data_IF_327542867718
#
_entry.id   IF_327542867718
#
_cell.length_a   1.000
_cell.length_b   1.000
_cell.length_c   1.000
_cell.angle_alpha   90.00
_cell.angle_beta   90.00
_cell.angle_gamma   90.00
#
_symmetry.space_group_name_H-M   'P 1'
#
loop_
_entity.id
_entity.type
_entity.pdbx_description
1 polymer ?
#
# COMPACT_ATOMS: atom_id res chain seq x y z
N UNK A 1 -12.36 -12.47 12.77
CA UNK A 1 -10.73 -11.44 12.52
C UNK A 1 -9.83 -11.85 13.64
N UNK A 2 -8.99 -12.44 13.76
CA UNK A 2 -7.35 -12.66 14.72
C UNK A 2 -7.09 -11.16 14.39
N UNK A 3 -6.43 -10.72 15.65
CA UNK A 3 -5.16 -9.49 15.88
C UNK A 3 -4.39 -10.03 14.97
N UNK A 4 -3.76 -8.95 13.92
CA UNK A 4 -2.36 -9.14 14.08
C UNK A 4 -1.68 -8.90 14.73
N UNK A 5 -0.23 -10.07 14.32
CA UNK A 5 0.90 -10.14 15.51
C UNK A 5 2.38 -9.86 14.75
N UNK A 6 2.18 -9.11 13.96
CA UNK A 6 3.63 -8.68 13.20
C UNK A 6 3.75 -7.80 13.90
N UNK A 7 5.46 -7.01 13.64
CA UNK A 7 5.62 -5.97 14.30
C UNK A 7 5.29 -4.62 14.01
N UNK A 8 4.73 -4.13 14.41
CA UNK A 8 4.72 -2.51 14.23
C UNK A 8 2.94 -2.75 13.55
N UNK A 9 2.34 -3.55 13.36
CA UNK A 9 0.91 -3.86 12.57
C UNK A 9 0.10 -3.13 13.57
N UNK A 10 -0.79 -2.23 13.21
CA UNK A 10 -1.54 -1.52 14.25
C UNK A 10 -3.08 -1.99 13.58
N UNK A 11 -3.13 -2.22 12.01
CA UNK A 11 -4.35 -2.36 10.93
C UNK A 11 -5.70 -3.48 11.61
N UNK A 12 -6.49 -3.48 11.26
CA UNK A 12 -7.54 -4.82 11.86
C UNK A 12 -8.58 -4.81 10.23
N UNK A 13 -8.46 -6.41 9.96
CA UNK A 13 -9.24 -6.86 8.69
C UNK A 13 -10.61 -5.89 8.63
N UNK A 14 -11.50 -5.61 9.57
CA UNK A 14 -12.64 -5.66 9.55
C UNK A 14 -12.87 -4.63 10.71
N UNK A 15 -13.89 -3.15 10.60
CA UNK A 15 -14.01 -2.54 11.31
C UNK A 15 -15.58 -2.53 11.83
N UNK A 16 -16.10 -2.00 12.97
CA UNK A 16 -17.47 -2.06 13.58
C UNK A 16 -18.65 -1.58 12.31
N UNK A 17 -18.23 -0.61 11.95
CA UNK A 17 -19.40 0.05 10.95
C UNK A 17 -19.45 -1.77 9.70
N UNK A 18 -18.22 -2.13 9.33
CA UNK A 18 -18.58 -3.06 8.06
C UNK A 18 -18.57 -4.32 8.79
N UNK A 19 -18.91 -4.55 9.90
CA UNK A 19 -19.32 -5.44 10.88
C UNK A 19 -21.02 -5.12 10.88
N UNK A 20 -21.34 -4.47 11.06
CA UNK A 20 -22.89 -4.15 11.28
C UNK A 20 -23.30 -4.41 9.64
N UNK A 21 -22.77 -3.28 8.88
CA UNK A 21 -23.28 -3.88 7.10
C UNK A 21 -23.49 -5.08 6.74
N UNK A 22 -22.24 -6.07 7.12
CA UNK A 22 -22.50 -6.88 6.53
C UNK A 22 -23.49 -8.00 7.26
N UNK A 23 -23.44 -8.13 8.68
CA UNK A 23 -24.29 -8.95 9.06
C UNK A 23 -25.92 -8.29 8.95
N UNK A 24 -26.01 -6.88 8.60
CA UNK A 24 -27.63 -6.51 7.74
C UNK A 24 -27.82 -7.32 6.43
N UNK A 25 -26.78 -7.26 5.38
CA UNK A 25 -27.03 -7.73 4.51
C UNK A 25 -26.96 -9.03 4.23
N UNK A 26 -26.35 -9.73 4.67
CA UNK A 26 -25.98 -11.46 4.31
C UNK A 26 -25.86 -12.14 5.66
N UNK A 27 -26.48 -11.75 6.91
CA UNK A 27 -26.81 -12.52 7.98
C UNK A 27 -25.47 -13.67 8.80
N UNK A 28 -23.86 -12.31 7.97
CA UNK A 28 -22.63 -13.59 8.66
C UNK A 28 -22.77 -12.98 10.13
N UNK A 29 -21.96 -14.13 10.46
CA UNK A 29 -21.72 -14.05 12.09
C UNK A 29 -20.41 -13.77 12.29
N UNK A 30 -19.81 -12.43 12.89
CA UNK A 30 -18.40 -12.25 13.18
C UNK A 30 -17.97 -12.81 15.18
N UNK A 31 -16.52 -13.10 14.74
CA UNK A 31 -15.98 -13.33 15.95
C UNK A 31 -14.93 -12.78 15.82
N UNK A 32 -14.35 -11.74 16.54
CA UNK A 32 -13.07 -11.19 16.64
C UNK A 32 -12.08 -11.17 18.03
N UNK A 33 -11.11 -11.58 17.19
CA UNK A 33 -10.00 -11.65 18.47
C UNK A 33 -10.08 -10.08 19.69
N UNK A 34 -10.02 -10.38 20.87
CA UNK A 34 -9.76 -9.32 21.95
C UNK A 34 -9.03 -8.86 21.48
N UNK A 35 -9.00 -7.74 21.79
CA UNK A 35 -8.23 -5.96 21.52
C UNK A 35 -7.40 -6.53 19.90
N UNK A 36 -8.48 -7.10 18.55
CA UNK A 36 -7.76 -7.33 17.18
C UNK A 36 -7.98 -5.47 16.93
N UNK A 37 -8.50 -4.75 17.60
CA UNK A 37 -9.03 -3.47 16.93
C UNK A 37 -7.82 -2.58 17.97
N UNK A 38 -7.61 -2.54 18.77
CA UNK A 38 -6.72 -1.42 19.71
C UNK A 38 -5.79 -0.55 19.24
N UNK A 39 -4.92 -1.00 17.71
CA UNK A 39 -4.04 -0.37 17.12
C UNK A 39 -4.57 0.46 16.12
N UNK A 40 -5.66 0.51 15.95
CA UNK A 40 -7.17 1.29 14.77
C UNK A 40 -7.77 1.98 16.09
N UNK A 41 -7.53 2.21 17.11
CA UNK A 41 -8.07 2.93 18.35
C UNK A 41 -9.56 2.15 18.23
N UNK A 42 -9.94 1.05 17.74
CA UNK A 42 -11.27 0.43 17.90
C UNK A 42 -11.22 -0.26 19.31
N UNK A 43 -12.19 -0.13 20.02
CA UNK A 43 -12.30 -0.99 21.22
C UNK A 43 -13.77 -2.77 20.82
N UNK A 44 -12.75 -3.27 21.64
CA UNK A 44 -14.11 -4.42 21.87
C UNK A 44 -15.43 -4.46 22.31
N UNK A 45 -15.84 -3.51 22.78
CA UNK A 45 -17.22 -2.73 22.72
C UNK A 45 -18.05 -2.38 21.65
N UNK A 46 -16.73 -1.56 20.89
CA UNK A 46 -17.15 -0.86 19.42
C UNK A 46 -17.45 -2.30 18.80
N UNK A 47 -17.14 -3.59 18.62
CA UNK A 47 -17.19 -4.75 18.07
C UNK A 47 -18.73 -5.30 18.60
N UNK A 48 -19.05 -5.06 20.40
CA UNK A 48 -19.93 -5.88 20.24
C UNK A 48 -21.39 -4.87 19.88
N UNK A 49 -21.25 -3.82 19.73
CA UNK A 49 -22.31 -2.67 19.96
C UNK A 49 -22.69 -3.16 18.07
N UNK A 50 -21.46 -3.78 17.67
CA UNK A 50 -21.67 -3.67 15.78
C UNK A 50 -22.14 -5.26 15.68
N UNK A 51 -22.64 -6.00 16.75
CA UNK A 51 -22.85 -7.14 16.74
C UNK A 51 -22.34 -8.24 16.65
N UNK A 52 -20.83 -8.16 16.71
CA UNK A 52 -19.95 -9.19 16.41
C UNK A 52 -19.48 -10.26 18.01
N UNK A 53 -19.08 -11.21 17.84
CA UNK A 53 -18.96 -12.13 19.29
C UNK A 53 -17.26 -11.46 19.51
N UNK A 54 -16.62 -11.13 20.59
CA UNK A 54 -15.19 -10.97 21.24
C UNK A 54 -14.86 -12.24 21.34
N UNK A 55 -14.04 -13.00 21.06
CA UNK A 55 -13.45 -14.03 21.02
C UNK A 55 -12.19 -14.32 21.50
N UNK A 56 -10.92 -15.35 21.44
CA UNK A 56 -9.93 -15.49 21.93
C UNK A 56 -9.30 -15.75 20.41
N UNK A 57 -7.83 -15.57 20.02
CA UNK A 57 -7.30 -16.07 19.10
C UNK A 57 -7.45 -17.26 18.60
N UNK A 58 -7.64 -18.24 18.81
CA UNK A 58 -8.21 -19.75 18.47
C UNK A 58 -9.65 -19.73 17.89
N UNK A 59 -10.53 -19.05 18.90
CA UNK A 59 -11.74 -18.92 18.64
C UNK A 59 -12.00 -18.04 17.04
N UNK A 60 -11.08 -17.33 16.53
CA UNK A 60 -11.35 -16.02 15.94
C UNK A 60 -10.09 -16.77 14.85
N UNK A 61 -9.82 -17.87 14.43
CA UNK A 61 -9.39 -18.40 13.53
C UNK A 61 -9.57 -20.23 12.98
N UNK A 62 -10.57 -20.19 14.28
CA UNK A 62 -11.55 -21.53 13.79
C UNK A 62 -12.63 -21.32 13.17
N UNK A 63 -12.93 -20.07 12.58
CA UNK A 63 -13.96 -19.67 11.52
C UNK A 63 -13.97 -20.09 10.33
N UNK A 64 -15.10 -20.15 9.72
CA UNK A 64 -15.24 -20.53 8.13
C UNK A 64 -14.86 -19.90 7.53
N UNK A 65 -14.53 -18.58 7.70
CA UNK A 65 -14.04 -17.54 6.93
C UNK A 65 -12.51 -16.56 7.89
N UNK A 66 -11.84 -16.56 7.73
CA UNK A 66 -10.84 -15.74 8.39
C UNK A 66 -10.32 -14.43 7.39
N UNK A 67 -9.89 -12.96 7.98
CA UNK A 67 -10.41 -12.47 7.42
C UNK A 67 -8.87 -11.48 8.27
N UNK A 68 -7.79 -11.39 8.07
CA UNK A 68 -6.28 -10.88 8.25
C UNK A 68 -5.92 -9.86 7.17
N UNK A 69 -5.15 -8.93 7.75
CA UNK A 69 -4.44 -8.04 6.74
C UNK A 69 -3.02 -8.64 6.33
N UNK A 70 -2.63 -8.82 7.39
CA UNK A 70 -1.13 -9.83 6.34
C UNK A 70 -1.28 -10.87 5.84
N UNK A 71 -0.21 -11.57 5.42
CA UNK A 71 0.33 -13.27 5.47
C UNK A 71 0.14 -13.76 6.77
N UNK A 72 -0.50 -15.57 7.06
CA UNK A 72 -0.18 -15.90 8.55
C UNK A 72 1.25 -16.49 8.75
N UNK A 73 1.24 -16.10 10.15
CA UNK A 73 3.28 -16.32 10.38
C UNK A 73 2.92 -16.82 11.68
N UNK A 74 3.98 -17.24 12.09
CA UNK A 74 4.51 -17.55 13.62
C UNK A 74 3.80 -16.63 14.86
N UNK A 75 2.81 -17.38 15.88
CA UNK A 75 1.91 -16.26 16.62
C UNK A 75 2.38 -16.62 17.99
N UNK A 76 2.90 -15.96 18.38
CA UNK A 76 3.07 -15.96 19.76
C UNK A 76 2.31 -16.36 21.31
N UNK A 77 0.80 -15.41 20.71
CA UNK A 77 -0.28 -16.00 21.61
C UNK A 77 -0.90 -17.55 21.54
N UNK A 78 -0.40 -17.97 20.08
CA UNK A 78 -1.20 -19.04 19.95
C UNK A 78 0.10 -20.66 20.53
N UNK A 79 1.12 -19.92 20.10
CA UNK A 79 2.81 -20.92 20.35
C UNK A 79 2.65 -21.58 19.08
N UNK A 80 2.10 -21.17 17.79
CA UNK A 80 2.34 -22.25 16.57
C UNK A 80 2.14 -21.23 15.84
N UNK A 81 2.31 -21.70 14.64
CA UNK A 81 2.09 -20.91 12.91
C UNK A 81 0.36 -21.09 12.92
N UNK A 82 0.71 -19.83 12.62
CA UNK A 82 -1.36 -19.05 12.11
C UNK A 82 -2.16 -20.32 11.57
N UNK A 83 -1.34 -20.68 10.38
CA UNK A 83 -1.91 -21.75 9.20
C UNK A 83 -2.36 -23.13 10.12
N UNK A 84 -2.26 -23.24 11.42
CA UNK A 84 -2.14 -24.33 11.92
C UNK A 84 -3.69 -24.64 13.24
N UNK A 85 -3.69 -22.84 12.88
CA UNK A 85 -5.14 -22.68 13.98
C UNK A 85 -6.70 -22.82 13.11
N UNK A 86 -5.94 -22.33 11.62
CA UNK A 86 -7.18 -22.11 10.45
C UNK A 86 -8.03 -23.71 10.17
N UNK A 87 -9.04 -23.76 10.02
CA UNK A 87 -9.85 -24.60 10.06
C UNK A 87 -9.64 -25.72 8.44
N UNK A 88 -9.28 -26.44 8.28
CA UNK A 88 -9.33 -27.21 7.19
C UNK A 88 -10.84 -27.31 6.55
N UNK A 89 -10.40 -26.79 5.05
CA UNK A 89 -11.54 -26.16 4.36
C UNK A 89 -12.26 -25.37 4.52
N UNK A 90 -11.67 -24.28 5.23
CA UNK A 90 -12.19 -22.50 5.44
C UNK A 90 -11.35 -21.97 4.22
N UNK A 91 -11.84 -20.80 4.83
CA UNK A 91 -11.47 -19.65 3.55
C UNK A 91 -10.86 -18.68 4.19
N UNK A 92 -9.21 -18.34 3.63
CA UNK A 92 -8.50 -17.22 4.43
C UNK A 92 -8.56 -16.38 3.19
N UNK A 93 -8.76 -14.62 3.59
CA UNK A 93 -8.40 -13.99 2.42
C UNK A 93 -7.66 -12.82 3.38
N UNK A 94 -6.49 -12.73 2.94
CA UNK A 94 -5.22 -11.79 2.93
C UNK A 94 -4.90 -10.70 2.58
N UNK A 95 -3.26 -10.32 2.48
CA UNK A 95 -2.35 -10.24 1.64
C UNK A 95 -1.60 -11.90 1.86
N UNK A 96 -1.27 -11.65 0.78
CA UNK A 96 -0.20 -13.64 0.94
C UNK A 96 1.17 -13.47 0.10
N UNK A 97 1.21 -12.22 -1.03
CA UNK A 97 2.14 -12.36 -1.95
C UNK A 97 2.97 -13.57 -2.03
N UNK A 98 2.16 -14.40 -3.36
CA UNK A 98 2.51 -16.10 -3.40
C UNK A 98 3.80 -15.99 -3.81
N UNK A 99 4.39 -15.32 -4.94
CA UNK A 99 5.12 -15.30 -5.31
C UNK A 99 6.81 -15.01 -4.59
N UNK A 100 6.57 -14.54 -3.16
CA UNK A 100 7.47 -14.47 -2.26
C UNK A 100 7.43 -15.19 -1.35
N UNK A 101 6.17 -15.95 -0.80
CA UNK A 101 5.87 -16.35 0.32
C UNK A 101 5.45 -18.03 -0.61
N UNK A 102 6.27 -19.03 -1.10
CA UNK A 102 6.01 -20.18 -1.33
C UNK A 102 6.03 -21.03 -0.63
N UNK A 103 6.90 -21.01 0.52
CA UNK A 103 6.56 -21.90 1.66
C UNK A 103 5.31 -22.06 2.33
N UNK A 104 4.83 -20.56 2.77
CA UNK A 104 3.57 -20.62 2.71
C UNK A 104 2.24 -20.96 2.55
N UNK A 105 2.18 -21.06 0.94
CA UNK A 105 1.45 -20.91 0.28
C UNK A 105 1.28 -22.94 0.26
N UNK A 106 2.15 -23.19 0.26
CA UNK A 106 2.44 -25.06 0.31
C UNK A 106 1.97 -25.77 1.63
N UNK A 107 2.15 -24.87 2.84
CA UNK A 107 1.55 -25.09 4.35
C UNK A 107 0.16 -25.13 3.68
N UNK A 108 -0.20 -23.58 3.34
CA UNK A 108 -2.03 -23.31 3.35
C UNK A 108 -2.30 -24.61 1.99
N UNK A 109 -2.13 -24.53 1.26
CA UNK A 109 -2.48 -25.64 0.12
C UNK A 109 -2.59 -27.41 0.57
N UNK A 110 -1.22 -27.65 1.72
CA UNK A 110 -1.61 -28.96 2.35
C UNK A 110 -2.72 -28.80 3.26
N UNK A 111 -3.12 -27.67 3.78
CA UNK A 111 -3.87 -27.54 4.72
C UNK A 111 -5.31 -28.20 4.40
N UNK A 112 -5.36 -27.83 2.75
CA UNK A 112 -6.78 -28.21 2.42
C UNK A 112 -7.77 -26.32 2.49
N UNK A 113 -6.65 -25.54 2.66
CA UNK A 113 -7.77 -23.86 2.99
C UNK A 113 -7.81 -23.34 1.55
N UNK A 114 -8.75 -23.02 1.39
CA UNK A 114 -9.25 -21.95 -0.04
C UNK A 114 -8.25 -20.83 0.68
N UNK A 115 -7.63 -20.16 -0.16
CA UNK A 115 -6.93 -18.76 -0.08
C UNK A 115 -6.93 -17.76 -0.68
N UNK A 116 -7.73 -16.51 -0.30
CA UNK A 116 -7.70 -15.24 -1.65
C UNK A 116 -6.32 -14.27 -1.22
N UNK A 117 -5.89 -13.90 -2.31
CA UNK A 117 -4.52 -13.23 -2.25
C UNK A 117 -5.43 -12.05 -2.56
N UNK A 118 -5.03 -10.75 -1.57
CA UNK A 118 -5.75 -9.08 -1.63
C UNK A 118 -4.96 -8.73 -2.69
N UNK A 119 -3.11 -8.77 -2.94
CA UNK A 119 -2.30 -8.07 -3.82
C UNK A 119 -2.63 -9.54 -5.59
N UNK A 120 -3.29 -10.39 -4.90
CA UNK A 120 -3.49 -10.62 -6.75
C UNK A 120 -4.83 -10.10 -7.38
N UNK A 121 -5.78 -9.25 -6.46
CA UNK A 121 -6.83 -8.73 -7.33
C UNK A 121 -6.27 -8.25 -8.90
N UNK A 122 -6.63 -8.37 -9.59
CA UNK A 122 -6.41 -8.33 -10.94
C UNK A 122 -6.86 -6.40 -11.29
N UNK A 123 -6.13 -5.37 -11.76
CA UNK A 123 -6.52 -4.56 -12.04
C UNK A 123 -7.53 -3.90 -13.63
N UNK A 124 -8.41 -4.36 -13.16
CA UNK A 124 -9.86 -3.97 -14.12
C UNK A 124 -10.27 -3.10 -13.55
N UNK A 125 -11.43 -2.34 -14.32
CA UNK A 125 -12.56 -1.64 -14.13
C UNK A 125 -13.58 -2.07 -12.96
N UNK A 126 -14.23 -3.24 -12.94
CA UNK A 126 -14.79 -3.21 -11.81
C UNK A 126 -14.21 -3.63 -10.48
N UNK A 127 -13.05 -4.07 -10.73
CA UNK A 127 -12.65 -4.53 -9.62
C UNK A 127 -11.44 -3.37 -8.50
N UNK A 128 -11.91 -2.38 -8.85
CA UNK A 128 -11.24 -1.15 -8.03
C UNK A 128 -11.60 -1.26 -7.41
N UNK A 129 -12.73 -1.66 -6.79
CA UNK A 129 -13.45 -1.51 -5.43
C UNK A 129 -12.92 -2.53 -4.63
N UNK A 130 -12.11 -3.68 -4.80
CA UNK A 130 -11.56 -4.62 -4.42
C UNK A 130 -9.81 -4.30 -4.22
N UNK A 131 -9.45 -3.17 -4.53
CA UNK A 131 -8.12 -2.92 -4.84
C UNK A 131 -7.30 -2.67 -3.17
N UNK A 132 -7.10 -3.46 -3.07
CA UNK A 132 -6.08 -3.18 -1.65
C UNK A 132 -5.20 -2.30 -1.38
N UNK A 133 -4.37 -2.51 -2.87
CA UNK A 133 -2.79 -2.50 -2.61
C UNK A 133 -3.32 -0.40 -2.98
N UNK A 134 -3.95 -0.12 -4.03
CA UNK A 134 -4.02 1.12 -4.49
C UNK A 134 -4.78 1.87 -3.40
N UNK A 135 -5.70 1.33 -1.56
CA UNK A 135 -6.00 2.02 -1.18
C UNK A 135 -5.01 2.31 -0.03
N UNK A 136 -3.70 1.33 0.37
CA UNK A 136 -2.97 1.41 1.08
C UNK A 136 -1.60 2.48 0.80
N UNK A 137 -1.57 2.62 -0.91
CA UNK A 137 -0.85 3.48 -1.48
C UNK A 137 -0.94 4.81 -1.36
N UNK A 138 -2.15 4.83 -1.30
CA UNK A 138 -2.82 6.20 -1.12
C UNK A 138 -2.28 7.09 0.19
N UNK A 139 -2.64 5.92 1.64
CA UNK A 139 -2.68 6.47 2.63
C UNK A 139 -0.86 6.65 2.59
N UNK A 140 -0.29 5.65 2.25
CA UNK A 140 1.40 5.64 2.40
C UNK A 140 1.75 7.46 1.48
N UNK A 141 1.20 7.44 0.66
CA UNK A 141 1.80 8.86 0.13
C UNK A 141 1.24 10.13 0.99
N UNK A 142 -0.20 10.18 1.32
CA UNK A 142 -0.48 11.01 2.08
C UNK A 142 0.61 11.03 3.77
N UNK A 143 0.81 9.90 4.35
CA UNK A 143 1.40 10.12 5.52
C UNK A 143 2.88 9.95 5.00
N UNK A 144 3.19 10.06 4.07
CA UNK A 144 4.81 10.32 3.82
C UNK A 144 5.07 12.03 3.92
N UNK A 145 4.30 12.44 2.88
CA UNK A 145 4.13 14.18 3.58
C UNK A 145 3.92 14.70 5.03
N UNK A 146 3.25 13.88 5.53
CA UNK A 146 3.13 14.49 7.08
C UNK A 146 4.05 13.89 7.52
N UNK A 147 4.68 12.67 7.40
CA UNK A 147 6.66 12.69 8.13
C UNK A 147 7.17 13.52 7.49
N UNK A 148 7.00 13.56 6.74
CA UNK A 148 8.57 15.16 5.77
C UNK A 148 8.33 16.41 6.64
N UNK A 149 7.10 16.62 7.17
CA UNK A 149 6.81 17.74 7.75
C UNK A 149 6.74 17.79 9.20
N UNK A 150 6.60 16.39 9.64
CA UNK A 150 7.08 16.54 10.69
C UNK A 150 9.00 16.91 11.44
N UNK A 151 9.53 15.91 9.84
CA UNK A 151 10.97 15.94 10.22
C UNK A 151 11.82 17.36 9.81
N UNK A 152 10.77 18.02 9.02
CA UNK A 152 11.76 19.34 7.95
C UNK A 152 11.40 20.57 9.38
N UNK A 153 11.79 21.19 9.20
CA UNK A 153 12.41 22.35 10.14
C UNK A 153 11.94 23.67 9.51
N UNK A 154 11.12 23.86 8.69
CA UNK A 154 10.67 25.27 8.26
C UNK A 154 8.99 25.01 7.40
N UNK A 155 8.35 25.71 7.29
CA UNK A 155 6.65 25.89 6.98
C UNK A 155 7.23 25.42 5.23
N UNK A 156 5.79 24.75 5.20
CA UNK A 156 5.38 24.46 3.93
C UNK A 156 4.72 25.48 3.00
N UNK A 157 3.90 25.78 4.09
CA UNK A 157 3.41 27.00 2.92
C UNK A 157 4.28 28.42 3.27
N UNK A 158 4.55 29.03 2.02
CA UNK A 158 5.08 30.32 2.17
C UNK A 158 4.54 31.95 2.51
N UNK A 159 4.81 32.36 3.10
CA UNK A 159 4.18 33.37 4.44
C UNK A 159 4.97 34.39 4.07
N UNK A 160 4.04 35.55 4.11
CA UNK A 160 4.62 36.99 4.27
C UNK A 160 3.90 37.32 5.91
N UNK A 161 4.82 37.61 6.85
CA UNK A 161 5.50 38.11 8.13
C UNK A 161 5.61 39.19 8.32
N UNK A 162 5.13 39.82 9.19
CA UNK A 162 6.15 40.95 9.84
C UNK A 162 7.53 41.14 10.09
N UNK A 163 8.19 39.86 10.33
CA UNK A 163 9.66 39.34 9.94
C UNK A 163 9.89 39.17 8.63
N UNK A 164 9.18 39.16 7.87
CA UNK A 164 9.77 39.61 6.17
C UNK A 164 9.11 38.27 5.51
N UNK A 165 9.54 37.41 4.63
CA UNK A 165 8.90 36.72 3.46
C UNK A 165 9.63 35.62 3.60
N UNK A 166 8.87 34.58 4.02
CA UNK A 166 9.45 33.13 3.87
C UNK A 166 9.08 32.11 2.76
N UNK A 167 9.76 32.00 1.84
CA UNK A 167 9.65 31.17 0.69
C UNK A 167 8.87 29.31 1.17
N UNK A 168 7.78 28.90 0.15
CA UNK A 168 7.51 27.80 0.16
C UNK A 168 8.57 26.81 0.28
N UNK A 169 8.03 25.68 0.88
CA UNK A 169 8.99 24.24 0.45
C UNK A 169 8.79 23.84 -0.71
N UNK A 170 10.32 23.08 -1.29
CA UNK A 170 10.39 22.43 -2.75
C UNK A 170 10.32 21.02 -2.61
N UNK A 171 9.45 20.45 -3.14
CA UNK A 171 8.69 19.06 -2.75
C UNK A 171 9.18 18.64 -4.44
N UNK A 172 10.43 17.45 -4.34
CA UNK A 172 10.18 16.58 -5.46
C UNK A 172 9.90 15.23 -5.49
N UNK A 173 8.80 14.59 -5.94
CA UNK A 173 8.04 13.47 -6.14
C UNK A 173 8.41 12.73 -7.47
N UNK A 174 9.34 11.60 -7.20
CA UNK A 174 10.43 10.35 -7.67
C UNK A 174 8.69 8.92 -7.88
N UNK A 175 8.46 9.14 -9.14
CA UNK A 175 7.13 7.98 -9.31
C UNK A 175 6.03 8.68 -8.95
N UNK A 176 4.85 8.47 -10.28
CA UNK A 176 3.44 9.30 -10.43
C UNK A 176 2.49 7.90 -10.08
N UNK A 177 2.49 6.79 -9.62
CA UNK A 177 1.94 5.71 -8.81
C UNK A 177 0.55 6.42 -7.92
N UNK A 178 -0.22 5.71 -7.49
CA UNK A 178 -1.13 5.86 -6.79
C UNK A 178 -0.79 6.88 -4.76
N UNK A 179 0.40 6.13 -4.65
CA UNK A 179 1.40 6.89 -3.37
C UNK A 179 2.18 8.18 -3.95
N UNK A 180 2.67 7.91 -4.95
CA UNK A 180 2.99 9.64 -5.57
C UNK A 180 2.22 10.52 -6.04
N UNK A 181 0.65 10.49 -6.59
CA UNK A 181 -0.28 11.19 -6.90
C UNK A 181 -0.64 11.66 -5.56
N UNK A 182 -0.85 10.65 -4.71
CA UNK A 182 -1.43 11.27 -3.53
C UNK A 182 -0.42 11.92 -2.45
N UNK A 183 1.29 11.76 -2.51
CA UNK A 183 2.00 12.95 -1.81
C UNK A 183 1.89 14.01 -2.62
N UNK A 184 1.56 14.13 -4.17
CA UNK A 184 2.03 15.56 -4.72
C UNK A 184 0.82 15.90 -4.62
N UNK A 185 -0.44 15.20 -4.07
CA UNK A 185 -2.18 16.02 -3.59
C UNK A 185 -1.79 16.88 -2.33
N UNK A 186 -1.63 15.95 -1.57
CA UNK A 186 -1.09 16.33 -0.05
C UNK A 186 -0.16 17.28 0.13
N UNK A 187 1.14 17.43 -0.26
CA UNK A 187 2.60 18.36 -0.09
C UNK A 187 1.62 20.06 -1.28
N UNK A 188 0.91 19.87 -1.93
CA UNK A 188 0.26 20.68 -3.08
C UNK A 188 -0.74 21.15 -2.15
N UNK A 189 -1.79 20.70 -1.38
CA UNK A 189 -2.43 21.36 0.00
C UNK A 189 -1.67 22.05 1.06
N UNK A 190 -0.65 21.52 1.56
CA UNK A 190 0.50 22.28 2.44
C UNK A 190 0.92 23.23 1.71
N UNK A 191 0.74 24.09 0.30
CA UNK A 191 1.07 25.39 -0.18
C UNK A 191 2.43 25.10 -0.77
N UNK A 192 3.59 24.15 -0.64
CA UNK A 192 4.26 23.87 -1.06
C UNK A 192 4.34 23.57 -2.56
N UNK A 193 5.90 24.24 -2.90
CA UNK A 193 6.15 23.98 -4.63
C UNK A 193 6.71 22.79 -5.26
N UNK A 194 5.72 21.82 -5.85
CA UNK A 194 5.79 20.32 -6.05
C UNK A 194 6.42 20.03 -7.34
N UNK A 195 7.43 19.58 -7.49
CA UNK A 195 7.79 19.03 -8.92
C UNK A 195 7.36 17.10 -8.82
N UNK A 196 7.05 17.06 -10.10
CA UNK A 196 6.47 15.45 -9.70
C UNK A 196 7.33 14.83 -11.34
N UNK A 197 7.94 13.48 -11.04
CA UNK A 197 8.26 12.94 -12.25
C UNK A 197 8.15 11.14 -12.12
N UNK A 198 7.64 10.90 -13.66
CA UNK A 198 7.64 9.18 -13.47
C UNK A 198 7.79 9.52 -15.13
N UNK A 199 8.31 8.08 -15.65
CA UNK A 199 8.99 7.30 -16.67
C UNK A 199 7.89 7.28 -17.89
N UNK A 200 6.18 7.08 -17.07
CA UNK A 200 5.13 7.30 -18.09
C UNK A 200 4.68 7.90 -18.35
N UNK A 201 4.07 8.73 -19.66
CA UNK A 201 3.73 10.17 -20.42
C UNK A 201 2.20 9.74 -19.56
N UNK A 202 1.12 9.10 -19.83
CA UNK A 202 -0.08 8.91 -18.93
C UNK A 202 0.34 10.11 -17.74
N UNK A 203 1.09 10.06 -16.90
CA UNK A 203 1.22 10.03 -16.00
C UNK A 203 1.41 11.93 -15.59
N UNK A 204 1.91 12.29 -16.67
CA UNK A 204 2.27 13.79 -16.96
C UNK A 204 0.84 14.84 -16.78
N UNK A 205 0.01 14.63 -17.53
CA UNK A 205 -1.56 15.30 -17.11
C UNK A 205 -2.21 15.22 -15.74
N UNK A 206 -2.08 14.23 -15.00
CA UNK A 206 -2.35 13.90 -13.95
C UNK A 206 -1.57 14.57 -12.77
N UNK A 207 0.00 14.87 -13.01
CA UNK A 207 0.60 15.61 -12.46
C UNK A 207 0.35 17.11 -12.50
N UNK A 208 0.23 17.15 -13.52
CA UNK A 208 -0.45 18.94 -13.97
C UNK A 208 -1.53 19.18 -13.29
N UNK A 209 -2.54 18.03 -13.52
CA UNK A 209 -3.83 18.58 -12.73
C UNK A 209 -3.65 18.50 -11.50
N UNK A 210 -3.05 18.30 -10.48
CA UNK A 210 -2.92 18.57 -9.18
C UNK A 210 -1.93 19.72 -9.13
N UNK A 211 -1.80 20.59 -9.99
CA UNK A 211 -0.76 21.79 -10.00
C UNK A 211 0.28 21.47 -9.65
N UNK A 212 1.32 20.60 -9.60
CA UNK A 212 2.42 20.16 -10.03
C UNK A 212 3.23 20.16 -10.97
N UNK A 213 4.61 20.87 -11.15
CA UNK A 213 5.44 20.66 -11.98
C UNK A 213 5.99 19.35 -12.70
N UNK A 214 5.54 18.96 -13.98
CA UNK A 214 6.24 17.61 -14.47
C UNK A 214 7.03 18.19 -14.78
N UNK A 215 8.41 16.99 -14.73
CA UNK A 215 10.40 17.22 -15.07
C UNK A 215 9.69 16.01 -16.11
N UNK A 216 10.30 16.15 -17.32
CA UNK A 216 10.70 15.78 -18.42
C UNK A 216 12.48 15.49 -18.15
N UNK A 217 12.62 14.35 -19.16
CA UNK A 217 13.79 14.13 -19.46
C UNK A 217 14.37 14.40 -21.24
N UNK A 218 14.59 15.43 -21.94
CA UNK A 218 14.63 16.05 -22.73
C UNK A 218 15.73 14.77 -23.35
N UNK A 219 15.17 15.38 -24.97
CA UNK A 219 16.31 14.52 -25.72
C UNK A 219 15.46 13.08 -26.00
N UNK A 220 14.97 12.18 -25.48
CA UNK A 220 14.59 10.68 -25.72
C UNK A 220 13.64 10.74 -25.94
N UNK A 221 13.14 9.71 -27.08
CA UNK A 221 11.53 9.70 -27.33
C UNK A 221 11.08 7.87 -26.54
N UNK A 222 11.47 7.31 -25.67
CA UNK A 222 11.52 6.35 -25.25
C UNK A 222 10.09 6.29 -23.78
N UNK A 223 9.26 5.56 -24.15
CA UNK A 223 8.41 5.50 -22.92
C UNK A 223 8.49 4.36 -22.18
N UNK A 224 8.32 4.84 -20.36
CA UNK A 224 8.37 3.63 -19.38
C UNK A 224 7.36 3.43 -19.12
N UNK A 225 6.00 3.02 -20.04
CA UNK A 225 4.91 2.60 -19.91
C UNK A 225 5.27 0.67 -20.06
N UNK A 226 4.79 0.14 -19.09
CA UNK A 226 4.65 -1.41 -18.88
C UNK A 226 2.92 -1.94 -19.22
N UNK A 227 3.10 -3.42 -18.92
CA UNK A 227 1.79 -4.27 -18.77
C UNK A 227 1.29 -3.23 -17.75
N UNK A 228 -0.63 -3.56 -17.51
CA UNK A 228 -0.94 -3.15 -16.66
C UNK A 228 -0.83 -1.46 -15.93
N UNK A 229 -0.63 -0.48 -16.38
CA UNK A 229 0.10 0.76 -16.36
C UNK A 229 1.36 0.68 -15.32
N UNK A 230 1.69 -0.47 -15.35
CA UNK A 230 3.47 -0.10 -14.64
C UNK A 230 4.12 0.06 -15.35
N UNK A 231 5.48 0.46 -14.70
CA UNK A 231 6.78 0.72 -15.31
C UNK A 231 7.55 -0.26 -15.77
N UNK A 232 8.24 -0.16 -16.89
CA UNK A 232 9.20 -0.97 -17.44
C UNK A 232 10.63 -0.18 -16.75
N UNK A 233 11.81 -1.26 -17.23
CA UNK A 233 13.11 -1.16 -17.40
C UNK A 233 13.36 -0.01 -18.33
N UNK A 234 13.83 1.28 -18.20
CA UNK A 234 14.34 2.25 -19.39
C UNK A 234 16.23 1.60 -19.57
N UNK A 235 16.59 2.14 -20.76
CA UNK A 235 17.36 2.37 -21.38
C UNK A 235 18.71 3.19 -20.41
N UNK A 236 19.51 2.79 -20.36
CA UNK A 236 21.04 3.08 -19.66
C UNK A 236 21.07 4.56 -19.90
N UNK A 237 21.16 5.14 -21.33
CA UNK A 237 21.27 6.10 -21.67
C UNK A 237 20.22 7.22 -20.99
N UNK A 238 18.75 6.65 -20.74
CA UNK A 238 17.69 7.49 -20.27
C UNK A 238 18.09 7.71 -18.54
N UNK A 239 18.33 6.74 -18.01
CA UNK A 239 18.87 6.12 -16.62
C UNK A 239 20.05 7.13 -16.63
N UNK A 240 21.29 7.70 -17.02
CA UNK A 240 22.33 8.45 -17.17
C UNK A 240 21.55 9.96 -17.02
N UNK A 241 20.62 9.89 -17.91
CA UNK A 241 19.89 11.67 -18.29
C UNK A 241 18.98 11.84 -17.09
N UNK A 242 17.86 10.68 -16.56
CA UNK A 242 17.37 10.91 -15.47
C UNK A 242 18.12 10.93 -14.08
N UNK A 243 18.96 10.21 -13.72
CA UNK A 243 19.67 10.63 -12.73
C UNK A 243 20.80 12.29 -13.22
N UNK A 244 20.70 12.47 -14.06
CA UNK A 244 21.27 13.94 -14.36
C UNK A 244 20.25 15.09 -13.63
N UNK A 245 18.87 14.44 -14.13
CA UNK A 245 17.61 15.63 -13.45
C UNK A 245 17.60 15.57 -12.14
N UNK A 246 18.09 14.35 -11.59
CA UNK A 246 17.51 14.24 -9.96
C UNK A 246 18.62 15.54 -9.59
N UNK A 247 20.05 15.02 -9.65
CA UNK A 247 21.07 15.66 -9.19
C UNK A 247 20.75 17.10 -9.09
N UNK A 248 20.45 17.58 -10.33
CA UNK A 248 19.97 18.90 -10.43
C UNK A 248 18.80 19.76 -9.86
N UNK A 249 17.92 18.53 -9.04
CA UNK A 249 16.70 18.98 -8.46
C UNK A 249 17.17 18.66 -6.85
N UNK A 250 18.31 18.07 -6.52
CA UNK A 250 18.46 18.05 -5.19
C UNK A 250 19.70 19.20 -4.94
N UNK A 251 19.93 20.52 -6.11
CA UNK A 251 20.43 21.04 -5.51
C UNK A 251 19.45 22.13 -4.48
N UNK A 252 18.23 22.30 -5.39
CA UNK A 252 17.04 23.09 -5.33
C UNK A 252 16.05 22.94 -4.28
N UNK A 253 15.70 21.30 -4.21
CA UNK A 253 14.68 21.28 -3.60
C UNK A 253 14.36 20.88 -2.00
N UNK A 254 13.79 20.78 -0.65
CA UNK A 254 14.12 21.12 0.74
C UNK A 254 13.72 19.44 0.73
N UNK A 255 12.65 18.48 0.26
CA UNK A 255 12.30 17.41 0.58
C UNK A 255 12.24 16.51 -1.03
N UNK A 256 12.73 15.37 -0.57
CA UNK A 256 12.40 14.45 -1.71
C UNK A 256 11.22 13.04 -1.04
N UNK A 257 10.28 12.98 -2.63
CA UNK A 257 9.27 11.22 -1.93
C UNK A 257 9.84 10.71 -2.96
N UNK A 258 10.21 9.40 -3.09
CA UNK A 258 10.52 8.35 -3.74
C UNK A 258 9.82 7.28 -3.56
N UNK A 259 8.62 6.60 -4.79
CA UNK A 259 7.75 5.54 -4.59
C UNK A 259 8.16 5.19 -5.91
N UNK A 260 9.29 4.78 -6.61
CA UNK A 260 9.24 3.75 -7.70
C UNK A 260 9.51 2.36 -6.73
N UNK A 261 8.47 1.81 -7.91
CA UNK A 261 8.81 -0.26 -7.22
C UNK A 261 8.36 -0.75 -8.33
N UNK A 262 9.20 -1.44 -8.79
CA UNK A 262 8.86 -2.66 -9.81
C UNK A 262 8.67 -4.56 -9.07
N UNK A 263 7.06 -4.65 -9.56
CA UNK A 263 6.95 -6.27 -8.67
C UNK A 263 8.35 -7.11 -9.07
N UNK A 264 8.32 -6.84 -7.98
CA UNK A 264 9.13 -8.81 -7.99
C UNK A 264 10.99 -8.45 -8.21
N UNK A 265 11.33 -7.28 -8.33
CA UNK A 265 12.44 -6.33 -8.10
C UNK A 265 12.79 -5.65 -7.10
N UNK A 266 13.95 -5.69 -6.83
CA UNK A 266 14.33 -4.59 -6.02
C UNK A 266 14.43 -3.24 -6.35
N UNK A 267 14.27 -1.99 -5.26
CA UNK A 267 13.96 -0.95 -5.43
C UNK A 267 15.48 -0.37 -6.39
N UNK A 268 15.08 0.63 -7.66
CA UNK A 268 16.01 1.04 -8.19
C UNK A 268 16.73 2.09 -7.65
N UNK A 269 18.31 2.62 -7.85
CA UNK A 269 18.58 3.23 -6.83
C UNK A 269 18.57 4.75 -7.32
N UNK A 270 17.69 5.71 -7.35
CA UNK A 270 17.66 6.90 -7.97
C UNK A 270 18.16 8.22 -7.04
N UNK A 271 18.13 8.19 -5.58
CA UNK A 271 18.72 8.96 -5.11
C UNK A 271 20.18 8.85 -4.56
N UNK A 272 21.42 9.25 -4.94
CA UNK A 272 22.83 8.52 -4.58
C UNK A 272 22.77 9.36 -3.38
N UNK A 273 24.14 8.62 -2.41
CA UNK A 273 24.55 9.72 -1.79
C UNK A 273 25.23 10.97 -1.66
N UNK A 274 26.35 11.08 -3.31
CA UNK A 274 26.24 12.19 -3.35
C UNK A 274 25.09 13.18 -3.99
N UNK A 275 23.83 12.66 -4.17
CA UNK A 275 22.43 13.48 -4.46
C UNK A 275 22.18 13.99 -3.17
N UNK A 276 21.86 13.42 -2.26
CA UNK A 276 21.75 13.45 -0.95
C UNK A 276 23.13 14.75 -0.13
N UNK A 277 24.05 14.55 -0.60
CA UNK A 277 25.16 16.08 -0.66
C UNK A 277 24.97 17.13 -0.61
N UNK A 278 24.01 17.00 -1.76
CA UNK A 278 23.68 18.55 -2.55
C UNK A 278 21.93 19.01 -2.05
N UNK A 279 21.21 18.05 -1.30
CA UNK A 279 20.13 18.85 -0.28
C UNK A 279 21.25 19.42 1.01
N UNK A 280 20.10 20.61 0.87
CA UNK A 280 20.59 21.54 2.14
C UNK A 280 20.66 21.07 3.57
N UNK A 281 21.25 20.95 4.21
CA UNK A 281 21.32 20.72 5.96
C UNK A 281 19.33 21.05 6.44
N UNK A 282 19.03 20.00 6.97
CA UNK A 282 17.53 20.29 7.44
C UNK A 282 16.72 19.58 6.52
N UNK A 283 16.90 19.65 5.31
CA UNK A 283 16.28 18.98 4.19
C UNK A 283 15.98 17.32 4.91
N UNK A 284 14.94 16.77 4.19
CA UNK A 284 14.02 15.65 4.73
C UNK A 284 13.85 14.23 3.08
N UNK A 285 14.57 13.05 2.69
CA UNK A 285 14.00 12.02 2.09
C UNK A 285 13.28 11.24 2.93
N UNK A 286 11.90 10.76 1.97
CA UNK A 286 10.96 9.99 2.42
C UNK A 286 11.19 8.60 1.08
N UNK A 287 11.63 7.44 1.55
CA UNK A 287 11.55 6.67 1.00
C UNK A 287 10.52 5.33 1.12
N UNK A 288 9.45 5.94 0.26
CA UNK A 288 8.27 4.25 0.02
C UNK A 288 9.10 2.93 -0.35
N UNK A 289 9.75 3.20 -1.02
CA UNK A 289 10.03 1.85 -1.56
C UNK A 289 11.38 0.62 -0.52
N UNK A 290 11.48 1.68 0.76
CA UNK A 290 12.40 1.21 1.62
C UNK A 290 12.17 -0.32 1.93
N UNK A 291 11.00 -0.97 1.88
CA UNK A 291 11.31 -2.64 2.01
C UNK A 291 11.60 -3.70 1.24
N UNK A 292 11.37 -2.74 -0.23
CA UNK A 292 12.57 -3.65 -0.99
C UNK A 292 13.96 -3.37 -1.76
N UNK A 293 14.59 -2.63 -0.41
CA UNK A 293 16.08 -2.18 -0.56
C UNK A 293 15.74 -0.27 -0.85
N UNK A 294 14.78 0.12 -0.96
CA UNK A 294 14.76 1.67 -0.97
C UNK A 294 15.15 1.97 -2.64
N UNK A 295 14.47 4.22 -2.85
CA UNK A 295 15.07 4.07 -3.96
C UNK A 295 16.33 4.99 -3.61
N UNK A 296 16.47 5.48 -2.39
CA UNK A 296 17.87 6.29 -1.73
C UNK A 296 18.96 5.24 -1.45
N UNK A 297 20.43 5.25 -1.70
CA UNK A 297 21.10 4.25 -1.38
C UNK A 297 21.37 4.62 0.23
N UNK A 298 20.91 5.50 0.95
CA UNK A 298 21.29 5.60 2.58
C UNK A 298 20.22 5.51 3.33
N UNK A 299 19.20 4.93 2.10
CA UNK A 299 17.89 4.04 2.92
C UNK A 299 18.20 2.83 3.85
N UNK A 300 18.12 3.04 5.46
CA UNK A 300 17.79 1.72 6.35
C UNK A 300 16.27 1.91 6.71
N UNK A 301 15.78 0.38 6.26
CA UNK A 301 14.67 -0.31 6.62
C UNK A 301 14.36 -0.21 8.29
N UNK A 302 13.25 0.68 7.99
CA UNK A 302 12.41 0.69 9.18
C UNK A 302 13.02 1.75 10.26
N UNK A 303 14.00 2.69 9.59
CA UNK A 303 14.71 4.14 10.29
C UNK A 303 14.59 5.07 9.92
N UNK A 304 14.84 6.28 11.08
CA UNK A 304 14.95 7.46 9.99
C UNK A 304 16.63 7.65 10.67
N UNK A 305 17.47 7.56 9.66
CA UNK A 305 19.03 8.24 9.89
C UNK A 305 19.19 9.44 9.09
N UNK A 306 20.14 10.48 9.65
CA UNK A 306 20.55 11.33 9.63
C UNK A 306 21.96 11.31 9.03
N UNK A 307 22.45 11.88 7.86
CA UNK A 307 23.61 11.88 7.34
C UNK A 307 23.63 13.45 6.54
N UNK A 308 24.55 13.86 6.09
CA UNK A 308 25.39 15.49 6.31
C UNK A 308 24.15 16.47 6.76
N UNK A 309 23.20 16.29 7.62
CA UNK A 309 22.45 16.63 8.06
C UNK A 309 20.72 16.81 7.46
N UNK A 310 21.01 16.02 6.28
CA UNK A 310 19.95 15.51 5.71
C UNK A 310 19.07 14.56 6.74
N UNK A 311 17.91 13.97 6.94
CA UNK A 311 17.21 13.11 7.58
C UNK A 311 16.60 11.83 6.55
N UNK A 312 16.78 11.30 6.43
CA UNK A 312 16.18 9.73 5.25
C UNK A 312 15.62 8.94 6.15
N UNK A 313 14.07 8.58 6.18
CA UNK A 313 13.40 8.17 6.40
C UNK A 313 12.78 6.86 5.70
N UNK A 314 13.01 5.91 6.34
CA UNK A 314 12.75 3.89 5.35
C UNK A 314 11.94 3.41 6.41
N UNK A 315 10.85 4.08 6.84
CA UNK A 315 10.13 2.71 7.49
C UNK A 315 8.86 2.10 6.89
N UNK A 316 8.66 0.99 6.62
CA UNK A 316 7.79 0.56 5.41
C UNK A 316 6.57 -0.22 6.29
N UNK A 317 5.49 0.64 7.50
CA UNK A 317 4.65 0.46 8.07
C UNK A 317 3.64 1.50 7.60
N UNK A 318 3.97 2.56 7.02
CA UNK A 318 3.38 3.49 6.75
C UNK A 318 1.82 4.04 6.62
N UNK A 319 1.31 2.89 6.32
CA UNK A 319 -0.40 2.80 6.27
C UNK A 319 -0.98 2.43 7.51
N UNK A 320 0.40 1.72 8.79
CA UNK A 320 0.09 1.12 10.28
C UNK A 320 0.04 2.30 10.80
N UNK A 321 1.02 3.57 10.27
CA UNK A 321 0.76 4.78 11.51
C UNK A 321 -0.70 5.78 10.90
N UNK A 322 -1.25 5.51 10.15
CA UNK A 322 -2.79 5.89 10.18
C UNK A 322 -3.85 4.38 9.86
N UNK A 323 -3.05 3.80 11.23
CA UNK A 323 -4.27 2.41 10.87
C UNK A 323 -5.90 2.72 11.06
N UNK A 324 -6.40 3.71 11.90
CA UNK A 324 -7.67 4.00 11.99
C UNK A 324 -8.24 3.78 10.08
N UNK A 325 -7.70 4.68 9.03
CA UNK A 325 -7.95 4.77 8.45
C UNK A 325 -7.72 3.61 6.70
N UNK A 326 -6.39 3.23 7.58
CA UNK A 326 -6.10 2.06 6.66
C UNK A 326 -7.42 0.65 7.10
N UNK A 327 -7.61 0.75 8.15
CA UNK A 327 -8.48 -0.30 8.81
C UNK A 327 -9.76 -0.06 8.30
N UNK A 328 -9.97 1.02 7.72
CA UNK A 328 -11.92 1.33 7.35
C UNK A 328 -11.52 0.73 6.18
N UNK A 329 -10.17 1.60 5.33
CA UNK A 329 -10.41 1.54 3.66
C UNK A 329 -10.17 -0.10 3.45
N UNK A 330 -9.52 -1.00 3.99
CA UNK A 330 -9.16 -2.52 4.15
C UNK A 330 -10.47 -3.35 3.95
N UNK A 331 -10.80 -2.70 5.43
CA UNK A 331 -12.29 -2.93 5.90
C UNK A 331 -13.35 -3.22 4.91
N UNK A 332 -13.60 -1.84 3.74
CA UNK A 332 -14.30 -1.91 2.95
C UNK A 332 -14.15 -2.77 1.73
N UNK A 333 -12.50 -2.70 1.04
CA UNK A 333 -12.08 -3.65 -0.03
C UNK A 333 -12.61 -5.43 0.26
N UNK A 334 -11.73 -5.82 1.65
CA UNK A 334 -12.35 -7.10 2.00
C UNK A 334 -13.18 -7.61 2.08
N UNK A 335 -14.21 -6.45 2.68
CA UNK A 335 -15.59 -6.99 2.60
C UNK A 335 -16.43 -7.06 1.68
N UNK A 336 -16.36 -5.98 0.19
CA UNK A 336 -16.60 -6.41 -0.96
C UNK A 336 -16.46 -7.01 -1.99
N UNK A 337 -15.09 -7.50 -1.82
CA UNK A 337 -14.63 -8.97 -1.97
C UNK A 337 -15.31 -10.24 -1.47
N UNK A 338 -15.33 -10.50 -0.30
CA UNK A 338 -16.11 -11.30 0.27
C UNK A 338 -17.57 -11.45 0.10
N UNK A 339 -17.87 -10.00 -0.12
CA UNK A 339 -19.45 -9.89 -0.73
C UNK A 339 -19.55 -10.31 -1.77
N UNK A 340 -18.66 -9.88 -2.65
CA UNK A 340 -19.10 -10.37 -4.17
C UNK A 340 -18.99 -11.85 -4.59
N UNK A 341 -18.47 -12.76 -3.28
CA UNK A 341 -18.91 -14.36 -3.75
C UNK A 341 -19.55 -14.69 -2.72
N UNK A 342 -21.02 -13.89 -2.18
CA UNK A 342 -21.83 -14.15 -2.33
C UNK A 342 -23.29 -14.51 -2.99
N UNK A 343 -23.97 -15.22 -3.29
CA UNK A 343 -24.65 -15.78 -4.11
C UNK A 343 -25.78 -15.03 -3.93
N UNK A 344 -27.44 -15.33 -4.91
CA UNK A 344 -29.03 -14.53 -4.25
C UNK A 344 -29.31 -15.77 -3.35
N UNK A 345 -28.89 -16.72 -2.81
CA UNK A 345 -29.19 -17.94 -1.58
C UNK A 345 -28.70 -16.96 -0.17
N UNK A 346 -27.47 -16.66 -0.82
CA UNK A 346 -26.93 -15.84 0.64
C UNK A 346 -25.92 -17.03 1.07
N UNK A 347 -25.37 -18.13 0.14
CA UNK A 347 -24.69 -19.06 0.27
C UNK A 347 -23.23 -18.31 -0.30
N UNK A 348 -22.32 -18.68 0.42
CA UNK A 348 -20.54 -18.79 0.20
C UNK A 348 -20.38 -19.41 -1.24
N UNK A 349 -20.75 -18.92 -2.91
CA UNK A 349 -19.99 -19.57 -3.57
C UNK A 349 -18.82 -18.73 -4.73
N UNK A 350 -17.49 -20.13 -4.98
CA UNK A 350 -16.47 -19.24 -5.69
C UNK A 350 -16.79 -19.64 -6.91
N UNK A 351 -17.43 -19.12 -7.85
CA UNK A 351 -17.36 -18.91 -9.44
C UNK A 351 -16.22 -18.75 -10.15
N UNK A 352 -15.30 -19.79 -10.52
CA UNK A 352 -13.96 -19.65 -11.21
C UNK A 352 -14.15 -19.31 -12.35
N UNK A 353 -15.32 -18.92 -12.74
CA UNK A 353 -15.37 -17.88 -14.36
C UNK A 353 -15.34 -16.49 -13.97
N UNK A 354 -15.48 -15.57 -13.01
CA UNK A 354 -15.69 -14.53 -12.06
C UNK A 354 -13.72 -14.41 -12.14
N UNK A 355 -13.68 -13.41 -13.41
CA UNK A 355 -12.04 -12.92 -13.54
C UNK A 355 -11.68 -12.17 -12.51
N UNK A 356 -12.25 -11.77 -10.91
CA UNK A 356 -11.76 -11.40 -9.92
C UNK A 356 -11.55 -12.60 -8.76
N UNK A 357 -12.06 -13.29 -9.17
CA UNK A 357 -12.29 -14.50 -8.01
C UNK A 357 -11.41 -15.20 -8.42
N UNK A 358 -10.61 -15.74 -9.79
CA UNK A 358 -9.78 -16.62 -10.42
C UNK A 358 -8.60 -15.64 -10.40
N UNK A 359 -8.56 -14.47 -10.49
CA UNK A 359 -7.04 -13.42 -10.60
C UNK A 359 -6.76 -13.64 -8.53
N UNK A 360 -7.76 -13.59 -7.64
CA UNK A 360 -7.32 -13.60 -6.35
C UNK A 360 -6.97 -14.75 -5.92
N UNK A 361 -7.63 -15.75 -6.19
CA UNK A 361 -7.57 -17.37 -5.40
C UNK A 361 -6.13 -18.05 -5.47
N UNK A 362 -5.50 -18.34 -4.45
CA UNK A 362 -4.03 -18.89 -4.50
C UNK A 362 -4.00 -20.79 -4.23
N UNK A 363 -5.06 -21.06 -3.38
CA UNK A 363 -5.17 -22.32 -3.14
C UNK A 363 -6.57 -22.87 -2.63
N UNK A 364 -6.15 -23.99 -3.31
CA UNK A 364 -8.08 -24.31 -2.61
C UNK A 364 -8.31 -26.17 -3.25
N UNK A 365 -8.99 -26.89 -1.92
CA UNK A 365 -9.02 -28.29 -2.24
C UNK A 365 -7.32 -28.94 -2.35
N UNK A 366 -6.29 -28.67 -1.65
CA UNK A 366 -5.19 -28.80 -1.89
C UNK A 366 -4.17 -28.56 -2.96
N UNK A 367 -4.83 -27.99 -3.93
CA UNK A 367 -4.40 -27.50 -5.19
C UNK A 367 -4.04 -25.74 -5.22
N UNK A 368 -3.06 -25.44 -5.96
CA UNK A 368 -2.54 -24.28 -6.18
C UNK A 368 -3.05 -24.30 -7.81
N UNK A 369 -3.77 -22.84 -7.40
CA UNK A 369 -4.72 -21.96 -8.54
C UNK A 369 -3.98 -20.75 -9.10
N UNK A 370 -2.46 -20.52 -8.36
CA UNK A 370 -1.96 -19.17 -8.68
C UNK A 370 -0.66 -19.92 -9.27
N UNK A 371 -0.02 -19.25 -10.55
CA UNK A 371 -0.81 -18.04 -11.23
C UNK A 371 -2.06 -17.98 -11.88
N UNK A 372 -3.04 -17.13 -11.57
CA UNK A 372 -3.72 -17.47 -13.36
C UNK A 372 -3.42 -17.83 -14.46
N UNK A 373 -3.63 -18.60 -14.97
CA UNK A 373 -3.22 -19.06 -16.71
C UNK A 373 -3.62 -17.72 -17.87
N UNK A 374 -4.60 -17.32 -17.76
CA UNK A 374 -5.70 -17.23 -18.37
C UNK A 374 -5.89 -15.11 -17.62
N UNK A 375 -4.89 -14.60 -17.34
CA UNK A 375 -4.95 -13.28 -16.69
C UNK A 375 -6.02 -12.14 -17.56
N UNK A 376 -6.92 -11.80 -16.92
CA UNK A 376 -7.91 -11.05 -18.09
C UNK A 376 -7.06 -9.78 -18.22
N UNK A 377 -6.93 -8.95 -19.42
CA UNK A 377 -6.58 -7.86 -19.77
C UNK A 377 -6.56 -6.97 -19.15
N UNK A 378 -5.46 -6.18 -18.76
CA UNK A 378 -5.33 -4.87 -17.55
C UNK A 378 -5.44 -3.80 -17.86
N UNK A 379 -6.68 -3.01 -17.89
CA UNK A 379 -7.03 -2.02 -18.04
C UNK A 379 -5.96 -0.61 -17.55
N UNK A 380 -4.98 -0.69 -18.72
CA UNK A 380 -3.86 0.38 -18.34
C UNK A 380 -4.24 2.16 -18.28
N UNK A 381 -5.25 2.42 -18.34
CA UNK A 381 -5.38 3.80 -19.45
C UNK A 381 -6.26 4.44 -17.45
N UNK A 382 -5.87 3.84 -16.50
CA UNK A 382 -7.04 4.57 -15.48
C UNK A 382 -6.54 3.97 -13.83
N UNK A 383 -5.21 4.22 -13.72
CA UNK A 383 -5.11 4.52 -11.82
C UNK A 383 -6.27 5.69 -11.78
N UNK A 384 -7.24 5.45 -11.02
CA UNK A 384 -8.08 5.95 -9.90
C UNK A 384 -7.66 7.74 -10.18
N UNK A 385 -8.00 8.68 -11.04
CA UNK A 385 -7.67 10.05 -10.27
C UNK A 385 -8.20 10.15 -8.50
N UNK A 386 -7.56 10.44 -8.00
CA UNK A 386 -8.16 11.15 -6.45
C UNK A 386 -9.06 11.69 -6.96
N UNK A 387 -10.66 11.55 -6.73
CA UNK A 387 -11.42 12.48 -6.42
C UNK A 387 -11.66 13.13 -5.28
N UNK A 388 -10.61 14.68 -5.68
CA UNK A 388 -10.73 15.65 -4.80
C UNK A 388 -12.00 15.64 -4.00
#
# INVERSE_FOLDING_TARGET
>A
VPKEVHQNEARVAITPETVQRVIKKNGANFIVESGAGSGASISDQDYINAGAKIGTAKDAFSADVVLKIRPPQENPTLGDHEVNHIKEGSTLISFLYPGQNKPLVDQIRQKGITSFAMDQIPRITRAQTFDALSSMANIAGYKAVIMAAENFGRFFTGQMTAAGKLPPAKILVIGGGVAGLAAIATAKSLGAIVRGFDTRPAVKEQVESLGAEFLEVKGFNESGAGVGGYAKEMSKEFIEAEMKLFAKQCEEVDIVITTALIPGRPAPKLITKQMVELLKPGSVVVDLAAETGGNCELTEKDKVVTYNGVKIIGYTDLPSRMSGQSSALYSNNISKFFQSMINKSNEFNIDHKDEVVRGAIVTQNKELLWPNPNPPMLDASKTSKPKV
#
